data_IF_552549163202
#
_entry.id   IF_552549163202
#
_cell.length_a   1.000
_cell.length_b   1.000
_cell.length_c   1.000
_cell.angle_alpha   90.00
_cell.angle_beta   90.00
_cell.angle_gamma   90.00
#
_symmetry.space_group_name_H-M   'P 1'
#
loop_
_entity.id
_entity.type
_entity.pdbx_description
1 polymer ?
#
# COMPACT_ATOMS: atom_id res chain seq x y z
N UNK A 1 8.60 -17.96 24.15
CA UNK A 1 8.93 -18.52 22.74
C UNK A 1 7.68 -18.34 22.15
N UNK A 2 6.50 -17.83 22.74
CA UNK A 2 5.57 -17.46 22.30
C UNK A 2 5.47 -15.39 21.52
N UNK A 3 6.68 -15.27 21.70
CA UNK A 3 6.68 -14.04 21.12
C UNK A 3 7.50 -13.58 19.59
N UNK A 4 8.00 -14.64 19.42
CA UNK A 4 8.80 -14.52 17.96
C UNK A 4 8.03 -14.85 16.98
N UNK A 5 7.18 -15.34 16.89
CA UNK A 5 6.24 -15.76 15.98
C UNK A 5 5.33 -15.01 15.50
N UNK A 6 5.13 -13.77 16.18
CA UNK A 6 4.01 -12.52 15.42
C UNK A 6 4.87 -11.29 14.30
N UNK A 7 6.09 -12.29 14.25
CA UNK A 7 6.86 -11.01 13.70
C UNK A 7 6.78 -11.01 12.24
N UNK A 8 6.67 -12.13 11.44
CA UNK A 8 7.08 -12.62 10.03
C UNK A 8 6.08 -12.00 9.26
N UNK A 9 4.22 -11.75 9.78
CA UNK A 9 3.41 -11.89 9.26
C UNK A 9 3.35 -10.57 8.18
N UNK A 10 3.49 -9.39 8.79
CA UNK A 10 2.68 -8.63 7.70
C UNK A 10 3.63 -7.42 7.22
N UNK A 11 4.74 -7.72 6.57
CA UNK A 11 5.70 -7.44 5.47
C UNK A 11 5.13 -7.03 3.95
N UNK A 12 3.41 -6.57 3.68
CA UNK A 12 3.12 -6.34 2.20
C UNK A 12 2.40 -5.76 1.85
N UNK A 13 1.93 -4.66 2.39
CA UNK A 13 1.07 -3.72 2.27
C UNK A 13 0.66 -2.72 1.51
N UNK A 14 2.56 -2.21 1.28
CA UNK A 14 3.30 -1.41 0.18
C UNK A 14 2.91 -1.25 -1.61
N UNK A 15 2.77 -2.60 -2.16
CA UNK A 15 2.65 -2.53 -3.39
C UNK A 15 1.49 -2.34 -3.93
N UNK A 16 1.54 -0.91 -4.26
CA UNK A 16 0.03 -0.28 -4.72
C UNK A 16 -0.89 -1.05 -6.15
N UNK A 17 -1.93 -0.46 -6.88
CA UNK A 17 -2.00 -0.81 -8.11
C UNK A 17 -0.65 -0.75 -9.14
N UNK A 18 -0.27 -0.11 -9.32
CA UNK A 18 0.88 0.09 -10.23
C UNK A 18 1.62 -1.07 -10.67
N UNK A 19 1.95 -1.45 -9.46
CA UNK A 19 2.97 -2.91 -9.81
C UNK A 19 2.08 -3.78 -10.69
N UNK A 20 0.79 -4.10 -10.13
CA UNK A 20 0.04 -5.39 -10.72
C UNK A 20 0.02 -5.05 -12.19
N UNK A 21 -0.52 -3.14 -12.65
CA UNK A 21 -0.45 -2.54 -14.17
C UNK A 21 0.62 -3.21 -14.84
N UNK A 22 2.06 -3.09 -13.88
CA UNK A 22 3.56 -2.72 -15.16
C UNK A 22 3.81 -4.27 -15.46
N UNK A 23 3.45 -5.83 -14.16
CA UNK A 23 3.47 -6.80 -14.85
C UNK A 23 2.48 -7.18 -15.95
N UNK A 24 0.75 -6.73 -15.48
CA UNK A 24 0.29 -7.10 -17.08
C UNK A 24 0.45 -6.05 -18.44
N UNK A 25 1.22 -4.91 -18.50
CA UNK A 25 2.11 -4.76 -19.09
C UNK A 25 2.51 -4.99 -20.21
N UNK A 26 3.38 -6.02 -19.08
CA UNK A 26 4.27 -7.18 -19.33
C UNK A 26 4.19 -8.47 -19.77
N UNK A 27 3.22 -8.53 -19.50
CA UNK A 27 2.18 -10.16 -20.23
C UNK A 27 1.57 -10.42 -21.20
N UNK A 28 1.32 -8.95 -21.58
CA UNK A 28 0.48 -8.80 -22.88
C UNK A 28 1.50 -8.02 -23.73
N UNK A 29 2.66 -7.44 -23.52
CA UNK A 29 3.47 -7.21 -24.69
C UNK A 29 4.17 -8.27 -25.27
N UNK A 30 3.71 -9.47 -25.22
CA UNK A 30 4.79 -10.63 -25.24
C UNK A 30 5.94 -10.65 -24.95
N UNK A 31 6.68 -9.98 -24.41
CA UNK A 31 8.37 -9.67 -24.04
C UNK A 31 9.16 -10.56 -23.05
N UNK A 32 9.35 -11.86 -23.89
CA UNK A 32 10.03 -12.60 -22.46
C UNK A 32 11.06 -12.37 -21.94
N UNK A 33 11.75 -11.31 -22.30
CA UNK A 33 12.38 -10.78 -21.10
C UNK A 33 11.54 -10.20 -20.13
N UNK A 34 10.45 -9.83 -19.34
CA UNK A 34 9.99 -9.21 -18.46
C UNK A 34 9.81 -10.36 -17.30
N UNK A 35 9.43 -11.54 -18.07
CA UNK A 35 9.34 -12.87 -17.12
C UNK A 35 10.68 -13.23 -16.86
N UNK A 36 11.50 -13.19 -17.16
CA UNK A 36 12.56 -14.06 -17.25
C UNK A 36 13.17 -12.79 -16.01
N UNK A 37 13.53 -11.66 -16.31
CA UNK A 37 13.90 -10.55 -15.17
C UNK A 37 13.05 -10.80 -13.95
N UNK A 38 12.01 -11.34 -13.66
CA UNK A 38 10.78 -11.27 -12.70
C UNK A 38 11.61 -12.39 -11.73
N UNK A 39 11.77 -13.47 -12.56
CA UNK A 39 12.28 -15.10 -12.30
C UNK A 39 13.13 -14.56 -10.95
N UNK A 40 14.62 -13.94 -12.53
CA UNK A 40 16.28 -13.51 -11.54
C UNK A 40 16.00 -12.87 -10.68
N UNK A 41 15.24 -11.94 -10.32
CA UNK A 41 14.92 -11.19 -9.21
C UNK A 41 14.62 -11.72 -8.41
N UNK A 42 13.51 -12.54 -8.34
CA UNK A 42 13.09 -13.57 -7.05
C UNK A 42 14.40 -14.45 -6.84
N UNK A 43 14.69 -14.93 -7.58
CA UNK A 43 15.57 -16.17 -7.39
C UNK A 43 17.24 -14.78 -6.62
N UNK A 44 17.67 -14.06 -7.21
CA UNK A 44 18.62 -13.13 -6.54
C UNK A 44 18.27 -12.84 -5.03
N UNK A 45 17.12 -12.31 -4.90
CA UNK A 45 16.28 -12.34 -3.58
C UNK A 45 15.99 -13.24 -2.38
N UNK A 46 15.20 -14.46 -3.15
CA UNK A 46 15.50 -16.18 -2.15
C UNK A 46 17.49 -16.08 -2.41
N UNK A 47 18.50 -16.08 -2.62
CA UNK A 47 19.62 -16.22 -2.53
C UNK A 47 20.41 -15.26 -1.54
N UNK A 48 19.93 -13.79 -1.60
CA UNK A 48 20.51 -13.04 -0.75
C UNK A 48 19.51 -12.54 0.92
N UNK A 49 18.86 -13.44 1.15
CA UNK A 49 18.22 -13.23 2.15
C UNK A 49 18.15 -14.59 3.26
N UNK A 50 18.72 -15.68 2.49
CA UNK A 50 18.21 -17.10 2.94
C UNK A 50 19.57 -17.82 2.73
N UNK A 51 20.83 -17.16 2.29
CA UNK A 51 22.49 -17.28 2.58
C UNK A 51 22.84 -18.92 1.89
N UNK A 52 22.35 -18.77 0.37
CA UNK A 52 23.13 -19.65 -0.65
C UNK A 52 22.56 -20.85 -0.27
N UNK A 53 21.86 -21.49 0.69
CA UNK A 53 21.27 -23.18 0.73
C UNK A 53 20.16 -23.18 -0.46
N UNK A 54 20.78 -23.89 -1.33
CA UNK A 54 20.15 -24.18 -2.44
C UNK A 54 18.83 -25.20 -2.22
N UNK A 55 17.95 -24.62 -3.14
CA UNK A 55 16.58 -25.88 -2.90
C UNK A 55 17.15 -27.16 -3.26
N UNK A 56 17.22 -27.94 -2.44
CA UNK A 56 17.93 -29.34 -2.35
C UNK A 56 16.96 -30.36 -2.81
N UNK A 57 18.14 -31.60 -3.16
CA UNK A 57 17.47 -32.36 -4.57
C UNK A 57 16.30 -32.89 -4.19
N UNK A 58 15.47 -32.48 -3.39
CA UNK A 58 13.95 -33.05 -2.85
C UNK A 58 13.05 -33.07 -3.90
N UNK A 59 13.05 -31.67 -4.59
CA UNK A 59 12.38 -31.24 -5.65
C UNK A 59 12.44 -31.81 -7.12
N UNK A 60 13.76 -32.21 -7.46
CA UNK A 60 13.95 -32.60 -8.57
C UNK A 60 13.00 -33.71 -8.75
N UNK A 61 13.07 -34.85 -7.49
CA UNK A 61 12.51 -36.32 -7.69
C UNK A 61 11.33 -35.94 -7.22
N UNK A 62 10.23 -34.50 -7.43
CA UNK A 62 8.60 -34.46 -7.30
C UNK A 62 8.70 -34.51 -9.00
N UNK A 63 9.40 -33.74 -9.79
CA UNK A 63 9.38 -33.30 -11.45
C UNK A 63 8.74 -34.97 -11.99
N UNK A 64 9.47 -36.14 -11.45
CA UNK A 64 9.82 -37.42 -11.91
C UNK A 64 8.06 -38.44 -11.70
N UNK A 65 7.61 -37.80 -10.69
CA UNK A 65 6.58 -39.12 -10.42
C UNK A 65 5.47 -38.87 -11.11
N UNK A 66 4.83 -40.27 -12.10
CA UNK A 66 3.42 -40.37 -12.52
C UNK A 66 2.70 -39.98 -11.17
N UNK A 67 2.10 -39.23 -11.49
CA UNK A 67 0.42 -38.75 -11.02
C UNK A 67 -0.36 -40.04 -10.17
N UNK A 68 -0.28 -39.93 -8.76
CA UNK A 68 -0.73 -40.85 -7.96
C UNK A 68 -2.11 -40.28 -7.52
N UNK A 69 -2.98 -41.00 -7.47
CA UNK A 69 -4.58 -40.77 -7.43
C UNK A 69 -4.83 -39.69 -6.35
N UNK A 70 -6.10 -38.94 -6.28
CA UNK A 70 -6.64 -37.41 -5.70
C UNK A 70 -6.40 -38.34 -4.10
N UNK A 71 -6.68 -39.12 -3.40
CA UNK A 71 -6.44 -39.25 -2.30
C UNK A 71 -5.25 -39.27 -1.59
N UNK A 72 -4.23 -39.91 -1.76
CA UNK A 72 -2.69 -39.91 -1.60
C UNK A 72 -1.95 -38.24 -1.79
N UNK A 73 -2.64 -37.85 -2.80
CA UNK A 73 -2.02 -36.38 -2.55
C UNK A 73 -2.58 -35.45 -1.20
N UNK A 74 -2.99 -35.96 -0.50
CA UNK A 74 -3.91 -35.45 0.42
C UNK A 74 -3.02 -35.20 1.77
N UNK A 75 -2.14 -36.40 1.71
CA UNK A 75 -1.21 -36.39 3.35
C UNK A 75 0.08 -35.16 3.00
N UNK A 76 0.65 -35.38 1.54
CA UNK A 76 1.46 -34.48 1.25
C UNK A 76 1.41 -33.09 0.76
N UNK A 77 0.22 -32.82 1.60
CA UNK A 77 -0.20 -30.83 1.94
C UNK A 77 0.23 -30.27 3.08
N UNK A 78 1.04 -31.11 4.39
CA UNK A 78 1.45 -30.13 5.26
C UNK A 78 2.21 -29.21 5.04
N UNK A 79 3.27 -29.60 4.02
CA UNK A 79 4.64 -28.63 3.46
C UNK A 79 3.98 -27.81 3.00
N UNK A 80 2.99 -27.39 1.94
CA UNK A 80 1.59 -26.65 1.03
C UNK A 80 1.01 -25.96 1.53
N UNK A 81 0.61 -25.95 3.21
CA UNK A 81 -0.13 -25.67 4.06
C UNK A 81 0.65 -24.61 4.52
N UNK A 82 2.22 -24.79 5.03
CA UNK A 82 2.87 -24.13 5.55
C UNK A 82 3.71 -23.18 4.57
N UNK A 83 4.30 -23.54 2.92
CA UNK A 83 4.56 -22.67 2.56
C UNK A 83 3.16 -21.76 1.85
N UNK A 84 1.99 -22.02 1.63
CA UNK A 84 0.91 -20.84 1.63
C UNK A 84 0.66 -20.02 2.50
N UNK A 85 0.62 -20.56 3.90
CA UNK A 85 0.96 -19.72 4.95
C UNK A 85 1.84 -18.76 5.14
N UNK A 86 3.45 -18.98 4.64
CA UNK A 86 4.05 -18.10 5.04
C UNK A 86 4.04 -17.24 3.27
N UNK A 87 3.61 -17.54 2.39
CA UNK A 87 3.54 -17.05 1.27
C UNK A 87 2.42 -15.92 1.29
N UNK A 88 1.42 -16.27 2.07
CA UNK A 88 0.26 -15.39 2.12
C UNK A 88 0.56 -13.92 3.17
N UNK A 89 1.75 -13.88 3.81
CA UNK A 89 1.83 -13.16 4.86
C UNK A 89 2.89 -12.56 3.75
N UNK A 90 4.08 -12.90 3.31
CA UNK A 90 4.95 -12.38 3.01
C UNK A 90 5.07 -11.73 0.86
N UNK A 91 3.98 -11.94 0.42
CA UNK A 91 3.52 -11.32 -0.37
C UNK A 91 4.18 -11.38 -2.06
N UNK A 92 4.28 -12.39 -2.80
CA UNK A 92 4.70 -12.71 -4.26
C UNK A 92 4.21 -13.53 -4.85
N UNK A 93 2.66 -13.17 -5.33
CA UNK A 93 1.62 -14.21 -6.16
C UNK A 93 2.19 -14.17 -7.60
N UNK A 94 3.08 -12.92 -7.85
CA UNK A 94 3.40 -12.46 -9.46
C UNK A 94 4.30 -13.05 -10.07
N UNK A 95 4.95 -14.23 -9.46
CA UNK A 95 6.05 -15.77 -10.26
C UNK A 95 5.42 -16.72 -9.87
N UNK A 96 4.03 -16.85 -9.64
CA UNK A 96 3.38 -18.47 -9.07
C UNK A 96 3.07 -18.92 -10.44
N UNK A 97 3.58 -20.09 -11.01
CA UNK A 97 2.65 -20.79 -11.94
C UNK A 97 0.91 -20.95 -11.54
N UNK A 98 0.46 -20.83 -12.81
CA UNK A 98 -0.98 -20.59 -13.23
C UNK A 98 -2.18 -21.82 -11.82
N UNK A 99 -1.22 -22.75 -11.79
CA UNK A 99 -1.75 -23.93 -11.25
C UNK A 99 -1.50 -23.45 -9.70
N UNK A 100 -0.85 -22.97 -8.82
CA UNK A 100 -0.36 -22.39 -8.01
C UNK A 100 -1.54 -21.56 -7.53
N UNK A 101 -1.80 -20.40 -8.09
CA UNK A 101 -2.56 -19.77 -8.06
C UNK A 101 -4.07 -19.71 -7.65
N UNK A 102 -4.10 -21.20 -8.54
CA UNK A 102 -5.45 -21.68 -8.19
C UNK A 102 -5.65 -22.37 -6.91
N UNK A 103 -4.70 -23.10 -6.94
CA UNK A 103 -4.61 -23.82 -5.08
C UNK A 103 -4.18 -22.95 -3.90
N UNK A 104 -3.81 -21.93 -4.11
CA UNK A 104 -3.36 -21.19 -3.09
C UNK A 104 -4.81 -20.42 -3.00
N UNK A 105 -6.09 -20.07 -4.11
CA UNK A 105 -6.62 -19.79 -3.84
C UNK A 105 -7.99 -20.18 -3.29
N UNK A 106 -7.77 -21.36 -3.13
CA UNK A 106 -8.71 -22.74 -2.95
C UNK A 106 -8.25 -22.78 -1.53
N UNK A 107 -6.99 -22.84 -0.91
CA UNK A 107 -6.55 -23.35 0.41
C UNK A 107 -6.97 -21.93 1.33
N UNK A 108 -6.95 -20.64 0.70
CA UNK A 108 -6.92 -19.73 0.95
C UNK A 108 -8.67 -18.88 1.53
N UNK A 109 -9.67 -19.09 0.59
CA UNK A 109 -10.79 -19.76 0.55
C UNK A 109 -11.45 -20.18 1.63
N UNK A 110 -10.72 -21.77 1.63
CA UNK A 110 -11.16 -22.59 3.01
C UNK A 110 -10.89 -22.07 4.40
N UNK A 111 -9.23 -21.13 4.41
CA UNK A 111 -8.93 -20.92 5.70
C UNK A 111 -9.98 -19.45 6.15
N UNK A 112 -10.64 -18.61 4.89
CA UNK A 112 -11.14 -17.75 5.03
C UNK A 112 -12.54 -18.09 5.77
N UNK A 113 -13.48 -19.25 5.34
CA UNK A 113 -14.25 -19.91 5.68
C UNK A 113 -14.24 -20.07 7.34
N UNK A 114 -13.16 -20.61 7.77
CA UNK A 114 -12.95 -21.06 9.19
C UNK A 114 -12.22 -20.09 10.15
N UNK A 115 -11.24 -18.99 9.84
CA UNK A 115 -11.06 -17.89 10.87
C UNK A 115 -11.68 -17.44 11.77
N UNK A 116 -12.04 -17.29 12.85
CA UNK A 116 -12.92 -16.71 13.60
C UNK A 116 -11.91 -15.26 14.08
N UNK A 117 -10.60 -14.77 13.73
CA UNK A 117 -10.06 -13.87 14.25
C UNK A 117 -10.59 -12.51 13.14
N UNK A 118 -10.64 -11.41 13.75
CA UNK A 118 -11.04 -9.91 13.02
C UNK A 118 -10.09 -9.50 12.26
N UNK A 119 -8.68 -9.61 13.02
CA UNK A 119 -7.46 -9.25 12.16
C UNK A 119 -7.39 -9.92 11.02
N UNK A 120 -7.76 -10.97 10.81
CA UNK A 120 -7.11 -11.40 9.57
C UNK A 120 -8.54 -11.24 8.13
N UNK A 121 -9.80 -10.87 8.63
CA UNK A 121 -10.14 -10.20 7.75
C UNK A 121 -9.85 -9.02 7.38
N UNK A 122 -9.05 -8.49 7.91
CA UNK A 122 -8.56 -7.15 7.55
C UNK A 122 -8.00 -7.18 6.71
N UNK A 123 -6.78 -8.23 6.43
CA UNK A 123 -5.81 -8.44 5.71
C UNK A 123 -6.12 -9.44 4.48
N UNK A 124 -7.27 -9.96 4.43
CA UNK A 124 -7.69 -11.20 3.50
C UNK A 124 -8.95 -10.29 2.23
N UNK A 125 -9.59 -9.46 2.81
CA UNK A 125 -10.23 -8.80 1.99
C UNK A 125 -9.56 -8.09 1.02
N UNK A 126 -8.05 -7.13 1.61
CA UNK A 126 -7.68 -6.59 0.52
C UNK A 126 -6.69 -7.06 -0.19
N UNK A 127 -6.33 -8.22 0.48
CA UNK A 127 -5.66 -9.29 -0.44
C UNK A 127 -6.22 -9.87 -1.42
N UNK A 128 -7.59 -10.24 -1.34
CA UNK A 128 -8.21 -10.74 -2.30
C UNK A 128 -8.74 -10.05 -3.51
N UNK A 129 -8.77 -8.69 -3.19
CA UNK A 129 -9.40 -8.02 -3.98
C UNK A 129 -8.32 -7.30 -4.92
N UNK A 130 -6.57 -7.52 -4.45
CA UNK A 130 -5.48 -7.34 -5.77
C UNK A 130 -5.21 -8.61 -6.02
N UNK A 131 -6.14 -9.67 -5.36
CA UNK A 131 -5.81 -11.16 -6.70
C UNK A 131 -6.75 -11.04 -7.40
N UNK A 132 -7.77 -10.13 -7.49
CA UNK A 132 -8.65 -10.30 -8.26
C UNK A 132 -8.38 -9.09 -9.25
N UNK A 133 -7.48 -8.47 -8.84
CA UNK A 133 -7.33 -7.16 -10.17
C UNK A 133 -5.97 -8.19 -10.65
N UNK A 134 -5.59 -8.67 -10.23
CA UNK A 134 -4.38 -9.16 -11.23
C UNK A 134 -5.05 -10.54 -12.30
N UNK A 135 -5.95 -11.32 -11.07
CA UNK A 135 -6.14 -12.36 -12.30
C UNK A 135 -6.93 -11.72 -13.70
N UNK A 136 -7.66 -10.40 -13.38
CA UNK A 136 -8.54 -9.40 -14.62
C UNK A 136 -7.21 -9.31 -15.45
N UNK A 137 -6.24 -8.85 -14.91
CA UNK A 137 -5.05 -8.24 -15.80
C UNK A 137 -4.35 -9.18 -16.94
N UNK A 138 -4.38 -10.48 -16.34
CA UNK A 138 -4.34 -11.85 -16.99
C UNK A 138 -5.34 -12.40 -17.89
N UNK A 139 -6.30 -11.74 -17.96
CA UNK A 139 -7.36 -12.40 -18.94
C UNK A 139 -8.69 -13.61 -17.90
N UNK A 140 -7.64 -13.41 -16.48
CA UNK A 140 -8.47 -15.09 -15.79
C UNK A 140 -9.86 -14.46 -14.91
N UNK A 141 -11.17 -13.81 -16.08
CA UNK A 141 -12.22 -13.56 -15.40
C UNK A 141 -12.70 -14.44 -14.43
N UNK A 142 -12.87 -15.85 -14.41
CA UNK A 142 -13.51 -16.97 -13.50
C UNK A 142 -12.90 -16.63 -12.54
N UNK A 143 -11.53 -16.74 -12.15
CA UNK A 143 -10.42 -16.61 -10.67
C UNK A 143 -11.23 -14.99 -10.45
N UNK A 144 -10.62 -13.94 -10.86
CA UNK A 144 -11.31 -12.83 -10.49
C UNK A 144 -12.70 -12.91 -9.54
N UNK A 145 -13.70 -13.59 -10.60
CA UNK A 145 -14.58 -13.72 -9.36
C UNK A 145 -14.87 -14.28 -8.42
N UNK A 146 -14.47 -14.94 -8.47
CA UNK A 146 -13.76 -16.13 -7.12
C UNK A 146 -13.17 -15.39 -6.00
N UNK A 147 -12.22 -14.59 -5.92
CA UNK A 147 -11.51 -14.13 -5.54
C UNK A 147 -12.63 -12.87 -4.89
N UNK A 148 -13.08 -12.16 -5.91
CA UNK A 148 -14.50 -11.19 -5.13
C UNK A 148 -15.12 -11.11 -3.99
N UNK A 149 -15.89 -12.84 -4.62
CA UNK A 149 -16.70 -13.64 -4.09
C UNK A 149 -16.32 -13.71 -2.53
N UNK A 150 -14.85 -14.82 -2.23
CA UNK A 150 -13.94 -14.10 -0.99
C UNK A 150 -14.06 -13.35 -0.45
N UNK A 151 -13.46 -12.44 -1.00
CA UNK A 151 -13.58 -10.59 -0.15
C UNK A 151 -14.59 -10.59 0.33
N UNK A 152 -16.17 -10.26 -0.64
CA UNK A 152 -16.91 -9.89 -0.08
C UNK A 152 -17.94 -11.21 1.03
N UNK A 153 -17.69 -12.07 1.26
CA UNK A 153 -17.94 -12.83 1.83
C UNK A 153 -17.19 -13.06 3.17
N UNK A 154 -15.89 -12.63 3.28
CA UNK A 154 -15.03 -11.71 4.81
C UNK A 154 -15.68 -10.79 4.86
N UNK A 155 -15.94 -9.64 4.17
CA UNK A 155 -16.38 -8.53 4.16
C UNK A 155 -17.96 -8.60 4.96
N UNK A 156 -18.68 -9.62 4.57
CA UNK A 156 -19.98 -10.18 5.24
C UNK A 156 -19.45 -10.05 6.76
N UNK A 157 -18.62 -11.45 6.93
CA UNK A 157 -18.37 -11.78 8.60
C UNK A 157 -18.04 -10.21 9.59
N UNK A 158 -17.05 -9.70 8.80
CA UNK A 158 -16.53 -8.56 9.52
C UNK A 158 -17.61 -7.97 9.99
N UNK A 159 -18.87 -7.49 9.25
CA UNK A 159 -20.22 -6.76 9.34
C UNK A 159 -21.36 -7.87 10.71
N UNK A 160 -20.82 -8.62 10.64
CA UNK A 160 -21.33 -9.09 11.79
C UNK A 160 -20.64 -9.75 12.83
N UNK A 161 -19.64 -9.02 13.49
CA UNK A 161 -18.85 -9.61 14.56
C UNK A 161 -18.24 -7.68 14.71
N UNK A 162 -18.56 -6.52 14.05
CA UNK A 162 -17.98 -5.59 14.36
C UNK A 162 -18.50 -4.87 15.76
N UNK A 163 -19.93 -5.25 16.27
CA UNK A 163 -19.98 -5.14 17.71
C UNK A 163 -18.83 -5.19 18.61
N UNK A 164 -17.77 -6.18 18.30
CA UNK A 164 -16.57 -6.43 19.01
C UNK A 164 -15.65 -4.84 19.19
N UNK A 165 -15.36 -4.91 20.28
CA UNK A 165 -14.18 -3.70 20.89
C UNK A 165 -13.13 -4.37 19.90
N UNK A 166 -12.85 -3.51 18.18
CA UNK A 166 -11.69 -4.22 18.02
C UNK A 166 -10.55 -2.93 18.78
N UNK A 167 -9.04 -3.22 18.70
CA UNK A 167 -7.52 -2.56 18.86
C UNK A 167 -7.51 -1.62 17.73
N UNK A 168 -7.12 -0.58 17.94
CA UNK A 168 -7.18 0.82 17.24
C UNK A 168 -5.81 0.13 15.43
N UNK A 169 -5.07 -1.01 15.54
CA UNK A 169 -4.26 -0.98 14.77
C UNK A 169 -5.34 -1.70 13.46
N UNK A 170 -6.39 -2.66 14.36
CA UNK A 170 -7.33 -3.34 13.34
C UNK A 170 -7.93 -2.83 13.03
N UNK A 171 -8.79 -1.64 13.84
CA UNK A 171 -10.03 -0.60 13.12
C UNK A 171 -9.20 0.42 11.93
N UNK A 172 -8.14 0.49 12.27
CA UNK A 172 -7.33 1.46 10.77
C UNK A 172 -7.51 0.76 9.71
N UNK A 173 -6.76 -0.59 9.92
CA UNK A 173 -6.82 -1.62 9.27
C UNK A 173 -8.28 -1.75 8.15
N UNK A 174 -9.37 -2.12 9.20
CA UNK A 174 -10.64 -2.19 8.95
C UNK A 174 -11.14 -1.10 7.65
N UNK A 175 -10.96 0.24 8.46
CA UNK A 175 -11.25 1.79 7.63
C UNK A 175 -10.59 1.34 5.92
N UNK A 176 -9.43 1.15 6.13
CA UNK A 176 -8.32 1.36 4.94
C UNK A 176 -9.00 0.46 3.83
N UNK A 177 -9.24 -1.03 4.12
CA UNK A 177 -9.97 -2.18 3.57
C UNK A 177 -11.97 -1.95 3.33
N UNK A 178 -12.39 -0.68 3.66
CA UNK A 178 -13.36 -0.42 2.94
C UNK A 178 -14.34 -1.31 4.15
N UNK A 179 -14.24 -2.01 4.90
CA UNK A 179 -14.70 -2.73 5.96
C UNK A 179 -15.72 -1.83 6.86
N UNK A 180 -15.14 -1.09 7.63
CA UNK A 180 -15.63 -0.09 8.62
C UNK A 180 -15.87 1.38 7.64
N UNK A 181 -16.96 2.11 7.70
CA UNK A 181 -16.82 3.49 6.78
C UNK A 181 -16.22 4.23 7.39
N UNK A 182 -15.74 5.09 6.56
CA UNK A 182 -15.15 6.41 7.52
C UNK A 182 -15.22 7.20 8.26
N UNK A 183 -16.38 7.59 8.20
CA UNK A 183 -17.59 8.56 9.06
C UNK A 183 -17.64 7.53 10.64
N UNK A 184 -17.94 6.17 10.71
CA UNK A 184 -18.20 5.50 11.73
C UNK A 184 -16.12 5.13 11.98
N UNK A 185 -15.83 4.53 11.52
CA UNK A 185 -14.17 3.92 12.11
C UNK A 185 -13.59 5.66 12.69
N UNK A 186 -13.76 6.99 12.21
CA UNK A 186 -13.25 7.92 12.65
C UNK A 186 -12.93 8.69 13.99
N UNK A 187 -14.18 8.81 15.12
CA UNK A 187 -14.08 9.33 16.15
C UNK A 187 -13.40 7.85 17.08
N UNK A 188 -13.45 6.77 16.67
CA UNK A 188 -12.60 5.89 17.50
C UNK A 188 -11.23 5.77 17.27
N UNK A 189 -10.89 5.83 15.60
CA UNK A 189 -9.60 6.43 15.53
C UNK A 189 -8.37 7.69 16.46
N UNK A 190 -9.64 8.73 16.33
CA UNK A 190 -9.15 10.14 16.86
C UNK A 190 -8.96 9.79 18.37
N UNK A 191 -9.96 8.85 18.93
CA UNK A 191 -9.66 8.56 20.17
C UNK A 191 -8.26 7.53 20.56
N UNK A 192 -8.34 6.87 19.84
CA UNK A 192 -6.99 6.09 19.65
C UNK A 192 -5.31 6.70 19.82
N UNK A 193 -5.43 7.93 18.62
CA UNK A 193 -4.15 8.69 18.20
C UNK A 193 -4.01 9.63 19.86
N UNK A 194 -4.87 9.64 20.81
CA UNK A 194 -4.96 10.69 21.63
C UNK A 194 -4.52 9.73 23.13
N UNK A 195 -4.74 8.14 23.14
CA UNK A 195 -4.77 7.40 23.89
C UNK A 195 -2.96 7.25 24.20
N UNK A 196 -2.93 7.35 25.32
CA UNK A 196 -0.90 7.26 25.81
C UNK A 196 -0.65 5.74 25.82
N UNK A 197 -2.06 4.56 25.66
CA UNK A 197 -1.32 3.60 25.48
C UNK A 197 -0.73 3.17 23.65
N UNK A 198 -0.86 4.22 22.84
CA UNK A 198 -0.53 3.81 21.74
C UNK A 198 1.36 3.78 21.38
N UNK A 199 1.70 4.19 22.53
CA UNK A 199 3.32 4.09 22.56
C UNK A 199 4.06 2.56 22.67
N UNK A 200 2.71 1.95 22.58
CA UNK A 200 2.98 0.13 22.32
C UNK A 200 2.94 -0.39 21.34
N UNK A 201 2.46 0.33 20.49
CA UNK A 201 2.06 0.02 19.08
C UNK A 201 3.99 -0.39 18.33
N UNK A 202 3.50 -1.55 17.54
CA UNK A 202 4.45 -2.27 16.44
C UNK A 202 4.65 -0.61 15.15
N UNK A 203 5.69 -0.46 14.73
CA UNK A 203 6.15 0.62 13.49
C UNK A 203 4.83 -0.17 12.65
N UNK A 204 4.98 -1.10 12.08
CA UNK A 204 3.50 -1.11 11.31
C UNK A 204 2.18 -0.90 11.66
N UNK A 205 1.72 -1.19 12.79
CA UNK A 205 0.13 -0.88 13.87
C UNK A 205 0.60 0.78 13.47
N UNK A 206 1.85 1.78 13.94
CA UNK A 206 1.55 2.92 13.97
C UNK A 206 1.60 3.47 12.33
N UNK A 207 2.25 2.62 11.04
CA UNK A 207 1.95 3.26 9.73
C UNK A 207 0.36 2.81 9.96
N UNK A 208 -0.19 1.61 9.62
CA UNK A 208 -1.43 1.41 9.46
C UNK A 208 -2.77 2.94 10.03
N UNK A 209 -2.26 3.05 11.55
CA UNK A 209 -3.03 4.05 12.06
C UNK A 209 -3.17 5.57 11.07
N UNK A 210 -2.11 6.06 10.88
CA UNK A 210 -1.04 7.14 10.53
C UNK A 210 -2.26 6.93 9.03
N UNK A 211 -1.65 5.96 8.10
CA UNK A 211 -2.04 6.32 6.92
C UNK A 211 -4.09 6.58 7.12
N UNK A 212 -4.39 5.26 7.84
CA UNK A 212 -6.36 5.29 8.03
C UNK A 212 -6.42 7.03 8.46
N UNK A 213 -5.41 7.29 9.07
CA UNK A 213 -6.15 8.78 9.42
C UNK A 213 -5.83 9.86 8.64
N UNK A 214 -4.79 9.68 7.85
CA UNK A 214 -4.54 10.18 6.57
C UNK A 214 -5.71 9.96 5.31
N UNK A 215 -6.08 8.87 5.13
CA UNK A 215 -7.41 8.39 4.51
C UNK A 215 -8.79 9.82 5.22
N UNK A 216 -9.51 9.72 6.31
CA UNK A 216 -10.19 10.31 6.64
C UNK A 216 -10.09 11.80 7.05
N UNK A 217 -8.76 12.11 6.19
CA UNK A 217 -8.62 13.58 6.45
C UNK A 217 -8.06 14.01 8.07
N UNK A 218 -7.82 13.21 8.60
CA UNK A 218 -7.24 13.46 10.62
C UNK A 218 -5.93 13.64 10.25
N UNK A 219 -5.48 14.58 9.53
CA UNK A 219 -3.43 14.82 9.89
C UNK A 219 -3.19 15.96 10.74
N UNK A 220 -4.26 16.57 11.51
CA UNK A 220 -3.93 17.14 12.92
C UNK A 220 -3.50 16.04 13.61
N UNK A 221 -4.98 15.25 14.22
CA UNK A 221 -4.74 14.38 15.21
C UNK A 221 -3.46 13.07 14.87
N UNK A 222 -3.14 12.86 13.81
CA UNK A 222 -1.83 11.54 13.04
C UNK A 222 -0.59 12.50 13.30
N UNK A 223 -0.13 14.04 13.35
CA UNK A 223 0.53 14.68 14.00
C UNK A 223 0.89 14.62 15.71
N UNK A 224 -0.33 14.72 16.12
CA UNK A 224 -0.09 14.89 17.56
C UNK A 224 -0.08 13.07 18.01
N UNK A 225 -0.36 12.34 17.63
CA UNK A 225 0.22 10.43 17.80
C UNK A 225 1.58 10.88 17.35
N UNK A 226 2.13 11.27 16.43
CA UNK A 226 3.64 11.27 16.13
C UNK A 226 4.26 12.10 17.05
N UNK A 227 4.30 12.97 17.51
CA UNK A 227 4.87 13.80 18.97
C UNK A 227 4.64 12.65 19.92
N UNK A 228 2.94 12.77 20.56
CA UNK A 228 3.56 11.54 21.59
C UNK A 228 4.81 10.37 21.69
N UNK A 229 4.57 10.05 20.10
CA UNK A 229 5.47 8.87 20.03
C UNK A 229 7.01 8.79 20.47
N UNK A 230 7.09 10.18 19.85
CA UNK A 230 8.66 10.77 20.19
C UNK A 230 9.04 11.63 21.46
N UNK A 231 7.90 11.88 22.02
CA UNK A 231 7.78 12.37 23.70
C UNK A 231 7.89 11.04 24.27
N UNK A 232 7.34 10.01 24.28
CA UNK A 232 7.21 8.60 25.42
C UNK A 232 8.39 7.72 25.16
N UNK A 233 9.19 7.94 24.18
CA UNK A 233 10.49 7.41 24.11
C UNK A 233 11.93 8.10 24.21
N UNK A 234 13.01 7.61 24.70
CA UNK A 234 14.21 8.21 24.89
C UNK A 234 15.17 7.68 23.61
N UNK A 235 14.50 7.00 22.96
CA UNK A 235 14.76 6.65 21.75
C UNK A 235 13.69 5.86 20.96
N UNK A 236 13.69 6.33 19.79
CA UNK A 236 12.77 5.84 18.83
C UNK A 236 13.12 4.34 18.28
N UNK A 237 12.81 3.77 17.94
CA UNK A 237 13.38 2.76 17.16
C UNK A 237 13.23 3.06 15.94
N UNK A 238 14.36 2.66 15.17
CA UNK A 238 14.30 2.85 13.59
C UNK A 238 13.38 2.24 12.91
N UNK A 239 12.70 1.24 13.20
CA UNK A 239 11.08 0.88 11.93
C UNK A 239 10.23 1.84 12.60
N UNK A 240 10.17 2.75 13.70
CA UNK A 240 8.99 3.40 13.69
C UNK A 240 9.28 4.52 13.28
N UNK A 241 10.48 5.21 13.44
CA UNK A 241 11.21 6.50 12.54
C UNK A 241 10.70 6.51 11.23
N UNK A 242 11.30 4.99 10.65
CA UNK A 242 11.03 4.53 8.76
C UNK A 242 8.92 5.21 8.48
N UNK A 243 8.31 3.91 9.12
CA UNK A 243 7.15 4.63 9.53
C UNK A 243 6.49 5.67 9.54
N UNK A 244 7.04 6.53 10.38
CA UNK A 244 6.74 8.16 10.09
C UNK A 244 6.60 8.76 9.20
N UNK A 245 8.07 8.87 9.22
CA UNK A 245 9.20 9.31 7.48
C UNK A 245 8.08 9.22 6.84
N UNK A 246 7.93 7.91 6.13
CA UNK A 246 7.38 7.24 4.99
C UNK A 246 5.95 8.00 5.10
N UNK A 247 4.89 8.18 6.11
CA UNK A 247 3.91 8.31 6.24
C UNK A 247 3.80 10.15 5.89
N UNK A 248 5.03 11.01 6.73
CA UNK A 248 4.94 12.41 6.47
C UNK A 248 5.15 12.62 4.71
N UNK A 249 6.11 11.59 4.43
CA UNK A 249 6.31 11.72 2.79
C UNK A 249 5.19 11.70 2.14
N UNK A 250 4.04 10.29 2.26
CA UNK A 250 2.58 10.02 1.84
C UNK A 250 2.00 10.79 1.77
N UNK A 251 1.77 11.25 2.73
CA UNK A 251 0.27 11.63 3.39
C UNK A 251 0.36 13.36 4.00
N UNK A 252 1.19 13.98 4.07
CA UNK A 252 1.75 15.10 4.94
C UNK A 252 1.94 15.80 3.45
N UNK A 253 3.67 15.47 2.64
CA UNK A 253 4.10 16.06 2.08
C UNK A 253 3.23 15.67 0.35
N UNK A 254 2.17 14.82 0.44
CA UNK A 254 1.43 14.11 -0.55
C UNK A 254 1.97 13.62 -1.86
N UNK A 255 3.27 12.95 -1.91
CA UNK A 255 3.85 12.38 -2.40
C UNK A 255 3.72 11.02 -2.86
N UNK A 256 2.97 10.30 -3.65
CA UNK A 256 2.81 9.00 -4.05
C UNK A 256 3.41 8.77 -5.56
N UNK A 257 3.74 7.48 -5.80
CA UNK A 257 4.15 6.88 -6.89
C UNK A 257 2.36 6.57 -7.55
N UNK A 258 2.23 6.91 -8.66
CA UNK A 258 1.30 6.62 -9.65
C UNK A 258 1.57 5.64 -10.42
N UNK A 259 2.81 4.88 -10.47
CA UNK A 259 3.10 3.90 -11.27
C UNK A 259 4.32 3.57 -11.30
N UNK A 260 4.74 2.52 -10.93
CA UNK A 260 6.03 1.96 -11.03
C UNK A 260 7.04 2.39 -11.81
N UNK A 261 8.29 2.84 -10.97
CA UNK A 261 9.70 3.76 -11.53
C UNK A 261 9.75 4.93 -11.64
N UNK A 262 8.59 5.70 -10.84
CA UNK A 262 8.46 6.54 -10.93
C UNK A 262 8.00 8.04 -12.03
N UNK A 263 7.73 7.43 -13.17
CA UNK A 263 7.29 8.31 -14.09
C UNK A 263 6.14 9.11 -13.91
N UNK A 264 5.26 8.37 -13.47
CA UNK A 264 3.51 9.45 -12.92
C UNK A 264 3.62 9.31 -11.38
N UNK A 265 3.30 10.66 -10.90
CA UNK A 265 3.20 10.92 -9.64
C UNK A 265 2.16 11.46 -9.32
N UNK A 266 1.25 11.17 -8.28
CA UNK A 266 -0.05 11.76 -7.29
C UNK A 266 0.82 12.52 -6.45
N UNK A 267 0.11 13.97 -6.40
CA UNK A 267 0.99 14.92 -5.37
C UNK A 267 -0.15 15.33 -5.12
N UNK A 268 -0.26 15.54 -3.68
CA UNK A 268 -1.61 15.73 -2.61
C UNK A 268 -1.49 16.09 -1.31
N UNK A 269 -0.88 17.85 -1.38
CA UNK A 269 -0.01 17.74 0.25
C UNK A 269 -0.96 18.62 0.64
N UNK A 270 -0.97 17.98 2.27
CA UNK A 270 -1.86 17.97 3.37
C UNK A 270 -1.30 18.89 3.99
N UNK A 271 -0.86 20.48 4.21
CA UNK A 271 -0.31 20.82 5.17
C UNK A 271 -0.74 20.65 6.95
N UNK A 272 -1.61 20.21 6.84
CA UNK A 272 -2.51 20.36 8.24
C UNK A 272 -3.20 21.35 8.43
N UNK A 273 -3.31 21.95 10.15
CA UNK A 273 -3.24 23.22 10.17
C UNK A 273 -2.50 23.86 10.35
N UNK A 274 -1.31 23.79 9.29
CA UNK A 274 -0.03 24.52 8.94
C UNK A 274 -0.03 24.97 8.03
N UNK A 275 0.42 26.77 8.34
CA UNK A 275 0.34 27.76 7.34
C UNK A 275 2.15 27.37 6.14
N UNK A 276 2.84 26.76 6.59
CA UNK A 276 3.73 26.24 5.61
C UNK A 276 3.90 24.35 5.71
N UNK A 277 4.13 24.39 4.72
CA UNK A 277 4.73 22.56 4.57
C UNK A 277 5.74 22.73 2.78
N UNK A 278 7.13 22.40 3.52
CA UNK A 278 7.86 22.24 2.90
C UNK A 278 8.88 20.70 2.76
N UNK A 279 8.95 20.25 1.34
CA UNK A 279 9.62 18.89 1.75
C UNK A 279 10.50 18.45 0.22
N UNK A 280 11.43 17.52 0.24
CA UNK A 280 11.61 16.85 -1.15
C UNK A 280 12.14 15.36 -0.56
N UNK A 281 11.89 14.41 -1.69
CA UNK A 281 11.90 13.12 -2.05
C UNK A 281 12.64 12.61 -3.01
N UNK A 282 12.96 11.58 -3.35
CA UNK A 282 13.76 11.02 -4.04
C UNK A 282 12.60 9.74 -4.38
N UNK A 283 12.49 10.30 -6.04
CA UNK A 283 12.26 9.02 -7.10
C UNK A 283 13.15 8.82 -7.66
N UNK A 284 13.11 7.34 -8.64
CA UNK A 284 14.40 7.05 -9.53
C UNK A 284 14.74 7.90 -10.45
N UNK A 285 13.43 9.00 -10.60
CA UNK A 285 14.54 9.95 -11.71
C UNK A 285 14.94 11.22 -11.38
N UNK A 286 14.81 11.23 -9.66
CA UNK A 286 15.46 12.33 -9.53
C UNK A 286 14.58 13.02 -8.31
N UNK A 287 14.94 14.24 -7.53
CA UNK A 287 14.27 15.13 -6.50
C UNK A 287 13.08 15.58 -6.96
N UNK A 288 11.89 15.16 -6.31
CA UNK A 288 10.67 15.91 -6.15
C UNK A 288 10.55 16.89 -5.20
N UNK A 289 10.54 18.16 -5.74
CA UNK A 289 10.12 18.83 -4.33
C UNK A 289 9.09 19.67 -4.67
N UNK A 290 7.88 19.61 -2.94
CA UNK A 290 7.17 20.40 -2.94
C UNK A 290 7.17 21.58 -1.98
N UNK A 291 6.57 22.55 -1.92
CA UNK A 291 6.07 23.61 -0.91
C UNK A 291 4.24 24.03 -1.45
N UNK A 292 4.54 24.48 0.16
CA UNK A 292 2.68 25.21 0.13
C UNK A 292 3.28 26.32 1.13
N UNK A 293 2.50 27.09 1.24
CA UNK A 293 2.32 28.34 1.69
C UNK A 293 0.53 28.81 1.70
N UNK A 294 -0.20 28.86 2.86
CA UNK A 294 -1.39 29.07 3.02
C UNK A 294 -1.44 30.62 3.82
N UNK A 295 -0.81 31.56 4.69
CA UNK A 295 -0.72 31.93 4.84
C UNK A 295 -0.58 33.55 3.88
N UNK A 296 -1.20 34.15 3.80
CA UNK A 296 -1.43 35.49 3.19
C UNK A 296 -2.14 35.15 1.55
N UNK A 297 -1.02 35.47 0.69
CA UNK A 297 -1.85 34.66 -0.79
C UNK A 297 -0.99 32.81 -0.89
N UNK A 298 -2.02 32.56 -0.82
CA UNK A 298 -1.76 30.76 -0.90
C UNK A 298 -0.96 30.23 -2.17
N UNK A 299 -0.39 30.19 -2.16
CA UNK A 299 0.60 29.54 -3.20
C UNK A 299 1.41 28.21 -2.73
N UNK A 300 1.54 27.62 -3.64
CA UNK A 300 2.35 26.07 -4.00
C UNK A 300 3.06 25.76 -5.03
N UNK A 301 4.38 25.42 -4.92
CA UNK A 301 5.73 25.57 -5.94
C UNK A 301 5.76 23.71 -5.78
N UNK A 302 5.91 23.25 -7.31
CA UNK A 302 6.43 21.99 -7.21
C UNK A 302 7.22 22.02 -8.09
N UNK A 303 8.74 21.29 -7.98
CA UNK A 303 9.84 21.21 -8.75
C UNK A 303 10.00 19.43 -9.20
N UNK A 304 9.82 19.13 -10.45
CA UNK A 304 9.95 17.59 -10.92
C UNK A 304 11.13 17.75 -11.89
N UNK A 305 11.70 16.20 -11.12
CA UNK A 305 13.04 16.04 -12.93
C UNK A 305 12.37 15.71 -13.44
N UNK A 306 13.09 15.38 -14.61
CA UNK A 306 13.20 14.62 -16.11
C UNK A 306 12.15 13.44 -16.20
N UNK A 307 11.38 13.44 -17.03
CA UNK A 307 11.06 12.05 -17.51
C UNK A 307 9.56 11.92 -16.54
N UNK A 308 9.48 12.38 -15.55
CA UNK A 308 8.36 12.83 -14.37
C UNK A 308 6.86 13.34 -15.09
N UNK A 309 5.88 13.06 -14.85
CA UNK A 309 4.24 13.60 -14.78
C UNK A 309 4.16 13.28 -13.52
N UNK A 310 2.82 14.71 -12.82
CA UNK A 310 2.28 14.41 -11.77
C UNK A 310 0.56 14.65 -12.22
N UNK A 311 0.03 13.99 -10.86
CA UNK A 311 -1.47 14.27 -11.03
C UNK A 311 -1.74 15.21 -9.37
N UNK A 312 -1.70 16.32 -9.82
CA UNK A 312 -1.73 17.65 -7.90
C UNK A 312 -3.14 17.15 -7.77
N UNK A 313 -3.64 17.03 -6.75
CA UNK A 313 -4.57 17.40 -5.86
C UNK A 313 -4.15 19.02 -5.00
N UNK A 314 -4.78 20.14 -5.25
CA UNK A 314 -4.38 21.54 -4.52
C UNK A 314 -5.09 21.55 -3.07
N UNK A 315 -4.31 21.68 -2.38
CA UNK A 315 -4.55 22.00 -1.14
C UNK A 315 -5.82 23.10 -1.00
N UNK A 316 -7.06 22.97 -0.06
CA UNK A 316 -8.15 23.76 -0.43
C UNK A 316 -8.10 25.09 -0.39
N UNK A 317 -7.11 26.12 0.42
CA UNK A 317 -7.47 27.16 -0.29
C UNK A 317 -7.16 27.73 -1.42
N UNK A 318 -6.64 26.74 -1.82
CA UNK A 318 -6.20 26.90 -3.81
C UNK A 318 -6.91 26.28 -4.81
N UNK A 319 -7.73 25.22 -4.39
CA UNK A 319 -9.04 24.84 -5.08
C UNK A 319 -10.10 25.97 -5.85
N UNK A 320 -10.40 26.51 -5.08
CA UNK A 320 -11.36 27.77 -5.24
C UNK A 320 -11.20 28.66 -5.55
N UNK A 321 -9.82 28.98 -6.38
CA UNK A 321 -9.63 30.28 -7.00
C UNK A 321 -8.93 29.89 -8.54
N UNK A 322 -8.62 30.87 -9.74
CA UNK A 322 -8.22 30.36 -10.64
C UNK A 322 -6.80 30.28 -10.49
N UNK A 323 -5.93 29.82 -11.24
CA UNK A 323 -5.01 28.98 -11.03
C UNK A 323 -4.07 29.97 -12.08
N UNK A 324 -3.08 31.19 -11.65
CA UNK A 324 -1.92 31.28 -12.59
C UNK A 324 -0.73 29.78 -11.97
N UNK A 325 -0.54 29.70 -13.51
CA UNK A 325 0.93 28.65 -13.60
C UNK A 325 1.49 29.41 -14.37
N UNK A 326 3.49 29.71 -13.73
CA UNK A 326 4.54 30.04 -13.84
C UNK A 326 5.53 29.00 -13.67
N UNK A 327 6.24 28.60 -14.83
CA UNK A 327 6.72 27.82 -15.04
C UNK A 327 8.27 27.56 -16.61
N UNK A 328 9.22 27.70 -16.97
CA UNK A 328 9.57 28.10 -18.21
C UNK A 328 9.84 26.49 -18.85
N UNK A 329 9.69 25.19 -18.30
CA UNK A 329 10.15 23.94 -18.96
C UNK A 329 9.34 23.08 -19.03
N UNK A 330 8.16 23.08 -18.59
CA UNK A 330 6.83 21.68 -18.11
C UNK A 330 5.74 22.16 -19.15
N UNK A 331 4.36 21.38 -19.44
CA UNK A 331 3.55 21.58 -19.60
C UNK A 331 2.05 21.27 -18.67
N UNK A 332 1.33 21.84 -17.96
CA UNK A 332 0.02 21.91 -17.64
C UNK A 332 -1.30 22.07 -18.11
N UNK A 333 -2.19 21.20 -17.36
CA UNK A 333 -3.64 21.35 -17.56
C UNK A 333 -4.30 21.12 -16.27
N UNK A 334 -5.53 21.98 -16.63
CA UNK A 334 -7.03 21.83 -15.43
C UNK A 334 -7.36 20.09 -15.60
N UNK A 335 -7.64 19.37 -14.97
CA UNK A 335 -8.09 18.32 -15.08
C UNK A 335 -9.84 18.56 -14.28
N UNK A 336 -10.42 19.62 -13.60
CA UNK A 336 -11.26 19.94 -12.95
C UNK A 336 -11.51 19.33 -11.73
N UNK A 337 -12.76 19.92 -10.51
CA UNK A 337 -12.81 19.28 -9.12
C UNK A 337 -11.16 19.79 -8.59
N UNK A 338 -10.44 20.85 -9.01
CA UNK A 338 -8.86 21.23 -8.20
C UNK A 338 -7.93 20.12 -8.95
N UNK A 339 -8.18 19.17 -9.51
CA UNK A 339 -6.95 18.69 -10.54
C UNK A 339 -6.13 19.21 -11.15
N UNK A 340 -5.06 18.98 -11.20
CA UNK A 340 -3.80 19.69 -12.24
C UNK A 340 -3.07 18.39 -12.68
N UNK A 341 -2.90 18.45 -14.04
CA UNK A 341 -2.11 17.51 -14.89
C UNK A 341 -0.89 18.36 -15.30
N UNK A 342 0.74 17.61 -14.56
CA UNK A 342 2.18 18.41 -15.14
C UNK A 342 2.49 17.35 -15.63
N UNK A 343 3.39 17.60 -16.73
CA UNK A 343 4.34 17.00 -17.46
C UNK A 343 5.44 17.75 -17.93
N UNK A 344 6.77 17.12 -17.58
CA UNK A 344 8.13 17.62 -18.15
C UNK A 344 8.89 18.01 -16.77
N UNK A 345 10.01 18.15 -17.07
CA UNK A 345 10.81 18.66 -15.66
C UNK A 345 10.76 20.58 -15.76
N UNK A 346 10.76 20.79 -14.22
CA UNK A 346 10.48 22.08 -14.12
C UNK A 346 10.01 22.33 -12.57
N UNK A 347 9.68 23.57 -12.80
CA UNK A 347 10.02 24.36 -11.56
C UNK A 347 8.46 24.86 -11.91
N UNK A 348 6.86 24.42 -11.05
CA UNK A 348 5.93 24.80 -11.24
C UNK A 348 5.32 25.90 -9.81
N UNK A 349 4.41 26.79 -10.16
CA UNK A 349 4.41 27.50 -9.55
C UNK A 349 2.70 28.33 -9.31
N UNK A 350 1.62 27.79 -8.37
CA UNK A 350 0.44 28.08 -8.62
C UNK A 350 0.12 28.87 -7.30
N UNK A 351 -0.89 29.57 -8.05
CA UNK A 351 -1.53 30.76 -6.91
C UNK A 351 -2.59 30.88 -7.26
N UNK A 352 -3.39 31.74 -6.24
CA UNK A 352 -5.13 32.11 -6.29
C UNK A 352 -4.82 33.00 -7.48
N UNK A 353 -5.52 33.53 -8.28
CA UNK A 353 -5.89 34.54 -9.13
C UNK A 353 -6.44 35.56 -8.35
N UNK A 354 -6.29 36.85 -8.72
CA UNK A 354 -7.24 37.70 -8.07
C UNK A 354 -6.84 38.59 -6.18
N UNK A 355 -5.52 38.92 -6.36
CA UNK A 355 -4.65 39.55 -5.76
C UNK A 355 -4.29 40.50 -6.63
N UNK A 356 -4.24 41.72 -7.18
CA UNK A 356 -3.35 42.55 -7.77
C UNK A 356 -3.43 43.72 -7.01
#
# INVERSE_FOLDING_TARGET
MAAFEKQDAWGFLGCGDAAIDALAAGWRGGRPGTAEAARTWLEIEATRRWGGKGLGEDEAALAERPWLGVEEGLEALEPVERLVRRFFWTGSVAGLPAGWVREAGTTATRHLARTDHLEDLVVLVPAARRLAQLARALGEEKIAGAWLQAAAAAAGRWRQSSEIAVPPPVLAAAVRAGLVRREEGRPRLLAAATDPGSATLTALEIWTVLDAMGEIGESGPALELVRNLATASTELRDDVVAAVLLWLQESILGVRLARPGGGRLMVRPAPAARNHLAGRTFIPSGVVEVAVESDGEPRMRLDLPAGTEAMLLLPAPLRSRPIAADGPAGKWAEGGGGRIFVSGPGRFRFRAAGHR
#
